data_IF_834231875525
#
_entry.id   IF_834231875525
#
_cell.length_a   1.000
_cell.length_b   1.000
_cell.length_c   1.000
_cell.angle_alpha   90.00
_cell.angle_beta   90.00
_cell.angle_gamma   90.00
#
_symmetry.space_group_name_H-M   'P 1'
#
loop_
_entity.id
_entity.type
_entity.pdbx_description
1 polymer ?
#
# COMPACT_ATOMS: atom_id res chain seq x y z
N UNK A 1 -17.02 -8.23 3.14
CA UNK A 1 -15.81 -7.14 3.92
C UNK A 1 -15.99 -6.12 3.22
N UNK A 2 -15.85 -4.95 3.41
CA UNK A 2 -15.57 -3.52 3.10
C UNK A 2 -13.84 -3.43 2.93
N UNK A 3 -13.69 -3.27 2.05
CA UNK A 3 -12.04 -2.89 2.35
C UNK A 3 -11.81 -1.63 1.55
N UNK A 4 -10.94 -0.66 1.94
CA UNK A 4 -9.97 0.21 1.43
C UNK A 4 -8.40 -0.28 0.89
N UNK A 5 -8.37 0.26 -0.31
CA UNK A 5 -6.80 0.30 -0.39
C UNK A 5 -6.72 1.60 -0.88
N UNK A 6 -5.27 1.98 -0.21
CA UNK A 6 -4.79 3.09 -0.46
C UNK A 6 -3.40 2.65 -1.05
N UNK A 7 -3.29 4.06 -2.23
CA UNK A 7 -2.09 4.25 -2.89
C UNK A 7 -0.58 4.35 -1.70
N UNK A 8 0.46 4.42 -1.69
CA UNK A 8 1.92 4.56 -0.79
C UNK A 8 1.76 6.26 -0.92
N UNK A 9 3.28 7.17 -0.55
CA UNK A 9 3.71 8.18 -1.21
C UNK A 9 4.75 8.39 -0.77
N UNK A 10 5.56 9.25 -1.63
CA UNK A 10 6.73 9.60 -1.85
C UNK A 10 7.63 10.00 -0.48
N UNK A 11 6.87 10.76 -0.10
CA UNK A 11 7.33 11.06 1.35
C UNK A 11 6.99 9.84 2.73
N UNK A 12 7.97 9.67 3.42
CA UNK A 12 8.42 8.83 4.05
C UNK A 12 9.42 9.04 5.36
N UNK A 13 9.72 8.65 6.27
CA UNK A 13 10.07 8.63 7.27
C UNK A 13 11.17 7.76 7.12
N UNK A 14 12.35 8.28 7.88
CA UNK A 14 13.79 7.19 7.89
C UNK A 14 13.58 6.13 8.95
N UNK A 15 13.96 5.09 8.73
CA UNK A 15 14.31 3.84 9.47
C UNK A 15 13.16 2.25 9.31
N UNK A 16 12.85 1.76 10.07
CA UNK A 16 11.97 0.65 9.79
C UNK A 16 10.96 0.42 11.09
N UNK A 17 9.64 1.29 9.94
CA UNK A 17 8.50 1.67 10.90
C UNK A 17 6.95 0.74 10.41
N UNK A 18 6.01 0.52 10.67
CA UNK A 18 4.65 0.12 10.59
C UNK A 18 4.34 1.01 9.42
N UNK A 19 4.18 0.43 8.24
CA UNK A 19 3.84 0.91 6.70
C UNK A 19 2.81 2.31 7.14
N UNK A 20 1.90 2.41 8.46
CA UNK A 20 0.97 3.55 8.36
C UNK A 20 1.63 4.68 9.04
N UNK A 21 2.67 4.30 9.65
CA UNK A 21 3.86 5.12 10.53
C UNK A 21 5.04 5.73 9.67
N UNK A 22 5.29 4.91 8.70
CA UNK A 22 6.42 4.76 7.38
C UNK A 22 6.04 6.58 6.75
N UNK A 23 4.79 5.98 5.80
CA UNK A 23 4.29 7.37 5.08
C UNK A 23 3.75 7.94 5.41
N UNK A 24 4.34 9.01 4.99
CA UNK A 24 4.61 10.67 6.13
C UNK A 24 3.88 11.89 5.14
N UNK A 25 3.13 11.55 4.07
CA UNK A 25 2.33 12.93 3.13
C UNK A 25 0.91 13.19 3.79
N UNK A 26 0.58 14.66 3.79
CA UNK A 26 -0.62 14.41 4.34
C UNK A 26 -2.09 14.31 3.59
N UNK A 27 -1.41 13.45 2.50
CA UNK A 27 -2.90 13.15 1.63
C UNK A 27 -2.66 11.61 2.17
N UNK A 28 -1.59 11.06 2.37
CA UNK A 28 -1.70 9.48 2.77
C UNK A 28 -2.49 9.68 4.33
N UNK A 29 -1.94 10.30 5.28
CA UNK A 29 -2.47 10.28 6.59
C UNK A 29 -4.14 11.21 6.68
N UNK A 30 -4.33 11.34 5.72
CA UNK A 30 -5.64 11.81 5.52
C UNK A 30 -6.63 10.72 5.10
N UNK A 31 -6.06 10.25 3.89
CA UNK A 31 -6.65 8.99 3.57
C UNK A 31 -6.72 7.57 4.41
N UNK A 32 -5.48 7.07 5.23
CA UNK A 32 -5.31 6.54 6.15
C UNK A 32 -6.16 6.78 7.44
N UNK A 33 -6.53 8.07 7.72
CA UNK A 33 -7.40 8.25 9.02
C UNK A 33 -9.16 8.05 8.57
N UNK A 34 -9.25 8.48 6.87
CA UNK A 34 -10.63 8.29 6.16
C UNK A 34 -11.21 6.43 6.46
N UNK A 35 -10.19 6.05 5.96
CA UNK A 35 -10.30 4.93 5.88
C UNK A 35 -10.62 3.37 7.12
N UNK A 36 -9.51 3.99 7.88
CA UNK A 36 -9.69 3.28 9.41
C UNK A 36 -11.00 3.38 10.38
N UNK A 37 -11.68 4.03 9.66
CA UNK A 37 -12.62 4.26 10.37
C UNK A 37 -14.20 3.75 9.72
N UNK A 38 -14.10 3.67 8.72
CA UNK A 38 -14.91 3.32 7.29
C UNK A 38 -14.76 1.79 6.96
N UNK A 39 -14.32 0.98 6.78
CA UNK A 39 -13.74 0.33 6.38
C UNK A 39 -13.42 -1.38 7.13
N UNK A 40 -13.30 -2.03 7.15
CA UNK A 40 -13.16 -3.61 7.89
C UNK A 40 -11.81 -3.81 7.99
N UNK A 41 -11.08 -3.45 6.37
CA UNK A 41 -10.42 -3.79 6.19
C UNK A 41 -9.40 -2.95 5.26
N UNK A 42 -7.63 -1.88 5.75
CA UNK A 42 -7.27 -1.29 4.80
C UNK A 42 -5.94 -1.79 4.21
N UNK A 43 -5.54 -1.60 2.46
CA UNK A 43 -4.02 -2.41 2.06
C UNK A 43 -4.07 -0.74 1.53
N UNK A 44 -2.49 -1.06 1.78
CA UNK A 44 -2.04 -0.03 1.14
C UNK A 44 -1.34 -0.65 -0.01
N UNK A 45 -0.84 0.18 -1.33
CA UNK A 45 -0.48 -0.20 -2.32
C UNK A 45 0.93 0.70 -2.95
N UNK A 46 2.27 -0.45 -1.74
CA UNK A 46 3.41 0.19 -2.20
C UNK A 46 3.95 -0.04 -3.49
N UNK A 47 4.59 0.44 -4.27
CA UNK A 47 5.66 0.32 -5.30
C UNK A 47 6.91 -0.81 -4.88
N UNK A 48 7.37 -0.94 -4.07
CA UNK A 48 8.32 -1.84 -3.38
C UNK A 48 7.93 -3.30 -3.07
N UNK A 49 7.23 -2.69 -1.67
CA UNK A 49 6.37 -4.15 -1.50
C UNK A 49 4.90 -5.09 -1.90
N UNK A 50 4.57 -3.91 -2.84
CA UNK A 50 3.30 -4.79 -3.82
C UNK A 50 1.70 -4.13 -2.37
N UNK A 51 1.47 -5.01 -1.74
CA UNK A 51 0.28 -4.85 -1.05
C UNK A 51 0.49 -4.93 0.30
N UNK A 52 0.51 -4.33 1.22
CA UNK A 52 1.22 -4.26 2.88
C UNK A 52 -0.23 -4.13 3.45
N UNK A 53 -0.39 -4.31 4.68
CA UNK A 53 -1.17 -4.03 6.46
C UNK A 53 -0.54 -3.01 6.79
N UNK A 54 -1.77 -2.10 7.30
CA UNK A 54 -0.89 -0.86 7.59
C UNK A 54 0.02 -1.19 9.03
N UNK A 55 0.40 -2.62 9.69
CA UNK A 55 1.10 -2.75 10.66
C UNK A 55 2.40 -3.37 10.20
N UNK A 56 2.16 -3.74 8.78
CA UNK A 56 3.80 -4.59 7.89
C UNK A 56 4.85 -3.20 8.67
N UNK A 57 5.64 -3.85 9.15
CA UNK A 57 6.95 -3.25 9.57
C UNK A 57 7.68 -3.26 8.26
N UNK A 58 8.42 -2.03 7.60
CA UNK A 58 9.00 -2.04 6.09
C UNK A 58 10.17 -0.86 6.91
N UNK A 59 11.31 -1.20 5.63
CA UNK A 59 12.00 -0.34 6.04
C UNK A 59 12.24 1.25 5.06
N UNK A 60 12.51 2.02 5.17
CA UNK A 60 12.95 3.66 4.12
C UNK A 60 13.13 3.30 2.75
N UNK A 61 12.97 3.57 1.78
CA UNK A 61 13.42 3.02 0.51
C UNK A 61 12.53 4.36 -0.45
N UNK A 62 13.27 4.37 -1.78
CA UNK A 62 13.29 5.91 -2.71
C UNK A 62 12.92 4.89 -3.80
N UNK A 63 11.69 4.49 -4.20
CA UNK A 63 11.47 3.25 -5.47
C UNK A 63 10.17 4.26 -5.97
N UNK A 64 9.82 4.82 -6.94
CA UNK A 64 8.74 5.28 -7.64
C UNK A 64 7.79 4.31 -9.26
N UNK A 65 6.84 4.38 -9.08
CA UNK A 65 6.38 3.60 -10.18
C UNK A 65 6.83 4.03 -11.50
N UNK A 66 6.76 5.64 -11.44
CA UNK A 66 6.81 6.34 -12.50
C UNK A 66 7.93 6.16 -13.51
N UNK A 67 9.18 5.14 -12.90
CA UNK A 67 10.72 5.15 -13.49
C UNK A 67 10.62 3.83 -13.94
N UNK A 68 9.61 3.01 -13.38
CA UNK A 68 9.30 1.62 -14.18
C UNK A 68 9.37 1.84 -15.74
N UNK A 69 9.70 0.94 -16.60
CA UNK A 69 9.15 1.02 -18.32
C UNK A 69 8.15 -0.19 -17.79
N UNK A 70 7.75 -0.79 -18.61
CA UNK A 70 6.46 -0.97 -18.98
C UNK A 70 6.42 -2.92 -18.49
N UNK A 71 7.94 -3.13 -18.60
CA UNK A 71 7.74 -4.87 -18.11
C UNK A 71 7.92 -4.94 -16.64
N UNK A 72 8.26 -3.98 -16.36
CA UNK A 72 8.40 -3.81 -14.63
C UNK A 72 7.17 -2.93 -14.25
N UNK A 73 6.10 -2.77 -14.90
CA UNK A 73 4.84 -2.14 -14.08
C UNK A 73 4.36 -3.42 -14.83
N UNK A 74 4.30 -4.00 -15.94
CA UNK A 74 3.41 -5.29 -16.30
C UNK A 74 3.48 -6.40 -14.85
N UNK A 75 5.30 -6.38 -14.27
CA UNK A 75 5.44 -7.48 -13.57
C UNK A 75 5.14 -7.13 -11.94
N UNK A 76 5.24 -5.58 -11.47
CA UNK A 76 4.06 -4.98 -9.88
C UNK A 76 3.03 -5.18 -10.48
N UNK A 77 2.19 -5.30 -11.46
CA UNK A 77 0.64 -5.59 -11.51
C UNK A 77 0.49 -6.95 -11.06
N UNK A 78 1.30 -7.61 -11.59
CA UNK A 78 1.14 -8.93 -11.65
C UNK A 78 1.28 -9.62 -10.03
N UNK A 79 2.52 -9.01 -9.20
CA UNK A 79 2.50 -9.04 -7.80
C UNK A 79 1.42 -8.94 -7.24
N UNK A 80 1.02 -7.30 -7.32
CA UNK A 80 -0.37 -6.84 -6.88
C UNK A 80 -1.60 -7.61 -6.72
N UNK A 81 -1.61 -8.39 -7.82
CA UNK A 81 -2.82 -9.03 -7.95
C UNK A 81 -2.64 -10.21 -7.35
N UNK A 82 -1.65 -10.94 -7.76
CA UNK A 82 -1.32 -12.44 -6.99
C UNK A 82 -1.52 -12.19 -5.59
N UNK A 83 -1.26 -10.94 -4.62
CA UNK A 83 -0.89 -10.99 -2.95
C UNK A 83 -3.09 -10.17 -3.14
N UNK A 84 -3.37 -9.79 -3.52
CA UNK A 84 -4.49 -9.37 -3.04
C UNK A 84 -5.42 -10.49 -3.12
N UNK A 85 -5.10 -11.34 -4.62
CA UNK A 85 -5.96 -12.53 -4.41
C UNK A 85 -5.86 -13.42 -3.29
N UNK A 86 -4.42 -13.50 -2.73
CA UNK A 86 -4.84 -14.10 -1.54
C UNK A 86 -4.93 -13.67 -0.12
N UNK A 87 -5.47 -12.74 -0.24
CA UNK A 87 -5.98 -11.34 1.13
C UNK A 87 -7.40 -11.83 0.80
N UNK A 88 -8.15 -10.85 0.32
CA UNK A 88 -9.39 -10.58 -0.33
C UNK A 88 -10.10 -12.21 -0.54
N UNK A 89 -11.61 -11.90 -0.30
CA UNK A 89 -12.37 -12.92 -1.32
C UNK A 89 -13.21 -12.02 -1.93
N UNK A 90 -13.90 -13.42 -2.80
CA UNK A 90 -14.40 -12.46 -4.25
C UNK A 90 -16.10 -11.87 -3.63
N UNK A 91 -16.53 -11.98 -2.22
CA UNK A 91 -17.62 -11.23 -1.78
C UNK A 91 -17.01 -10.21 -0.73
N UNK A 92 -16.01 -9.66 -0.81
CA UNK A 92 -15.13 -8.38 -0.40
C UNK A 92 -15.60 -7.36 -1.37
N UNK A 93 -16.30 -6.43 -0.59
CA UNK A 93 -16.57 -4.94 -1.83
C UNK A 93 -15.42 -3.80 -1.46
#
# INVERSE_FOLDING_TARGET
MNIAIISCVKTKKQGKLPAKDLYNSPLFKYSYNYTKVRYDKVYILSTLYGVLEPNDVIEYYELTLNKMNAQQKRQWAYKVATQLKSKIKPDDK
#
